data_IF_430792129619
#
_entry.id   IF_430792129619
#
_cell.length_a   1.000
_cell.length_b   1.000
_cell.length_c   1.000
_cell.angle_alpha   90.00
_cell.angle_beta   90.00
_cell.angle_gamma   90.00
#
_symmetry.space_group_name_H-M   'P 1'
#
loop_
_entity.id
_entity.type
_entity.pdbx_description
1 polymer ?
#
# COMPACT_ATOMS: atom_id res chain seq x y z
N UNK A 1 -14.33 -7.97 8.16
CA UNK A 1 -13.98 -9.42 7.29
C UNK A 1 -13.57 -9.42 5.83
N UNK A 2 -12.96 -10.54 5.37
CA UNK A 2 -12.04 -10.18 4.24
C UNK A 2 -13.16 -9.27 2.89
N UNK A 3 -14.35 -9.10 2.92
CA UNK A 3 -15.27 -8.46 1.94
C UNK A 3 -15.28 -7.29 2.73
N UNK A 4 -14.84 -6.56 3.33
CA UNK A 4 -15.00 -5.16 3.80
C UNK A 4 -14.78 -4.16 2.67
N UNK A 5 -15.12 -2.86 3.08
CA UNK A 5 -14.91 -1.86 1.91
C UNK A 5 -14.42 -1.00 2.99
N UNK A 6 -13.00 -0.65 1.72
CA UNK A 6 -12.32 0.50 2.72
C UNK A 6 -12.61 1.72 2.13
N UNK A 7 -13.75 2.95 2.73
CA UNK A 7 -14.17 4.17 2.28
C UNK A 7 -13.52 5.43 2.94
N UNK A 8 -12.71 6.02 1.97
CA UNK A 8 -11.88 7.28 2.67
C UNK A 8 -11.98 8.48 1.54
N UNK A 9 -11.30 9.30 1.49
CA UNK A 9 -11.03 10.35 1.02
C UNK A 9 -9.82 11.04 0.65
N UNK A 10 -9.17 11.62 -0.02
CA UNK A 10 -8.41 12.17 0.03
C UNK A 10 -8.22 13.64 -0.48
N UNK A 11 -7.76 14.75 0.37
CA UNK A 11 -7.72 15.76 0.15
C UNK A 11 -6.73 16.63 0.46
N UNK A 12 -6.52 17.51 -0.26
CA UNK A 12 -5.09 18.44 -0.43
C UNK A 12 -5.34 19.53 -0.03
N UNK A 13 -4.56 20.47 0.60
CA UNK A 13 -4.85 21.25 1.27
C UNK A 13 -4.21 22.60 0.28
N UNK A 14 -2.36 22.17 0.33
CA UNK A 14 -1.92 23.16 0.08
C UNK A 14 -0.68 22.28 -0.97
N UNK A 15 -1.15 22.44 -2.36
CA UNK A 15 -0.10 21.69 -3.23
C UNK A 15 1.03 22.62 -4.30
N UNK A 16 1.97 23.15 -3.50
CA UNK A 16 3.61 24.17 -4.43
C UNK A 16 3.92 23.51 -5.22
N UNK A 17 3.64 22.35 -5.03
CA UNK A 17 4.85 21.59 -6.73
C UNK A 17 3.57 20.44 -7.60
N UNK A 18 3.84 20.34 -8.54
CA UNK A 18 2.98 19.64 -9.61
C UNK A 18 3.39 18.22 -8.96
N UNK A 19 2.20 17.00 -8.82
CA UNK A 19 2.05 15.78 -8.54
C UNK A 19 1.93 15.27 -9.79
N UNK A 20 2.91 14.71 -10.58
CA UNK A 20 3.19 13.63 -11.72
C UNK A 20 1.98 12.68 -11.81
N UNK A 21 2.08 11.50 -10.48
CA UNK A 21 1.31 10.56 -10.74
C UNK A 21 1.44 10.31 -9.22
N UNK A 22 -0.60 9.71 -8.76
CA UNK A 22 -0.60 9.22 -7.54
C UNK A 22 -1.48 8.38 -7.65
N UNK A 23 -1.31 6.88 -6.69
CA UNK A 23 -1.96 6.23 -6.71
C UNK A 23 -2.49 5.54 -5.14
N UNK A 24 -3.09 4.47 -4.90
CA UNK A 24 -3.88 4.12 -3.15
C UNK A 24 -3.40 2.04 -4.39
N UNK A 25 -2.07 1.82 -3.61
CA UNK A 25 -2.17 0.36 -3.81
C UNK A 25 -2.48 -0.46 -2.49
N UNK A 26 -2.85 -1.66 -3.11
CA UNK A 26 -3.05 -2.64 -1.60
C UNK A 26 -1.80 -3.49 -1.86
N UNK A 27 -1.08 -3.54 -0.56
CA UNK A 27 -0.01 -4.55 -0.66
C UNK A 27 0.29 -5.85 0.21
N UNK A 28 0.36 -6.74 -0.17
CA UNK A 28 0.63 -7.88 0.79
C UNK A 28 1.96 -8.21 1.25
N UNK A 29 2.57 -8.20 2.18
CA UNK A 29 3.77 -8.09 2.65
C UNK A 29 3.84 -9.41 3.43
N UNK A 30 4.73 -10.58 3.12
CA UNK A 30 4.63 -11.66 3.86
C UNK A 30 6.05 -11.80 4.42
N UNK A 31 6.44 -12.38 5.92
CA UNK A 31 7.65 -12.31 6.02
C UNK A 31 7.79 -13.37 6.97
N UNK A 32 8.61 -14.55 6.67
CA UNK A 32 9.07 -16.13 6.79
C UNK A 32 10.66 -16.21 6.92
N UNK A 33 10.56 -17.55 7.63
CA UNK A 33 12.42 -17.65 8.67
C UNK A 33 12.35 -17.12 9.94
N UNK A 34 13.34 -18.04 10.70
CA UNK A 34 13.55 -17.20 11.46
C UNK A 34 15.05 -16.92 12.02
N UNK A 35 15.13 -16.10 12.92
CA UNK A 35 16.87 -15.74 13.04
C UNK A 35 17.65 -14.52 11.83
N UNK A 36 18.71 -15.73 11.34
CA UNK A 36 19.39 -14.84 10.26
C UNK A 36 18.86 -15.25 8.84
N UNK A 37 17.86 -15.91 8.35
CA UNK A 37 17.35 -16.48 7.41
C UNK A 37 15.88 -15.70 6.86
N UNK A 38 15.28 -14.77 8.09
CA UNK A 38 14.03 -13.61 7.70
C UNK A 38 14.56 -13.63 6.34
N UNK A 39 13.44 -14.18 5.59
CA UNK A 39 12.92 -13.42 3.83
C UNK A 39 11.79 -12.49 4.13
N UNK A 40 11.63 -11.49 3.34
CA UNK A 40 10.44 -10.66 3.12
C UNK A 40 10.13 -10.69 2.02
N UNK A 41 8.82 -11.15 1.39
CA UNK A 41 8.44 -11.14 -0.17
C UNK A 41 6.94 -10.15 -0.20
N UNK A 42 6.79 -9.14 -1.21
CA UNK A 42 6.10 -8.14 -1.13
C UNK A 42 5.04 -8.38 -2.29
N UNK A 43 3.89 -8.21 -2.32
CA UNK A 43 2.95 -8.43 -3.58
C UNK A 43 1.94 -7.09 -3.67
N UNK A 44 2.03 -6.72 -5.00
CA UNK A 44 0.96 -5.68 -4.82
C UNK A 44 -0.67 -6.48 -5.64
N UNK A 45 -1.54 -6.01 -4.72
CA UNK A 45 -2.72 -7.07 -5.06
C UNK A 45 -3.29 -6.14 -5.68
N UNK A 46 -3.47 -4.29 -5.31
CA UNK A 46 -4.48 -4.09 -6.21
C UNK A 46 -3.67 -2.47 -6.35
N UNK A 47 -4.12 -1.47 -7.76
CA UNK A 47 -4.22 -0.20 -7.66
C UNK A 47 -5.29 0.69 -7.79
N UNK A 48 -5.06 1.79 -7.52
CA UNK A 48 -6.07 2.83 -7.39
C UNK A 48 -5.63 3.93 -8.16
#
# INVERSE_FOLDING_TARGET
>A
HLKDIIIGRVNFHLVKIKIKSMEIALVRKETFGTGTTNKTETETLVKY
#
